data_IF_680855590343
#
_entry.id   IF_680855590343
#
_cell.length_a   1.000
_cell.length_b   1.000
_cell.length_c   1.000
_cell.angle_alpha   90.00
_cell.angle_beta   90.00
_cell.angle_gamma   90.00
#
_symmetry.space_group_name_H-M   'P 1'
#
loop_
_entity.id
_entity.type
_entity.pdbx_description
1 polymer ?
#
# COMPACT_ATOMS: atom_id res chain seq x y z
N UNK A 1 -19.91 19.93 -21.65
CA UNK A 1 -20.40 18.52 -20.71
C UNK A 1 -20.16 19.08 -19.41
N UNK A 2 -21.03 19.17 -18.33
CA UNK A 2 -21.04 19.17 -17.09
C UNK A 2 -21.05 17.63 -16.22
N UNK A 3 -20.15 17.39 -15.84
CA UNK A 3 -20.07 16.01 -14.78
C UNK A 3 -20.25 16.60 -13.81
N UNK A 4 -21.90 16.02 -13.13
CA UNK A 4 -21.91 16.13 -11.85
C UNK A 4 -21.70 14.75 -11.31
N UNK A 5 -21.04 15.27 -10.42
CA UNK A 5 -20.73 13.69 -9.52
C UNK A 5 -21.35 13.75 -8.28
N UNK A 6 -22.69 12.71 -8.50
CA UNK A 6 -23.55 12.92 -7.05
C UNK A 6 -22.79 12.13 -5.67
N UNK A 7 -21.90 12.82 -4.72
CA UNK A 7 -21.77 11.71 -4.12
C UNK A 7 -23.07 12.38 -2.70
N UNK A 8 -22.55 10.91 -2.14
CA UNK A 8 -23.93 10.69 -1.16
C UNK A 8 -24.10 10.97 -0.09
N UNK A 9 -24.99 11.62 0.93
CA UNK A 9 -25.11 13.19 1.33
C UNK A 9 -25.09 12.29 3.07
N UNK A 10 -24.23 11.16 3.55
CA UNK A 10 -24.44 10.74 4.33
C UNK A 10 -23.10 10.39 5.03
N UNK A 11 -22.08 10.58 4.61
CA UNK A 11 -20.77 10.25 4.81
C UNK A 11 -19.79 11.56 5.46
N UNK A 12 -20.52 13.04 5.09
CA UNK A 12 -19.56 14.25 5.43
C UNK A 12 -20.43 15.32 6.27
N UNK A 13 -20.66 14.71 7.58
CA UNK A 13 -20.89 15.52 8.78
C UNK A 13 -20.37 17.04 8.68
N UNK A 14 -19.25 17.22 8.84
CA UNK A 14 -18.51 18.19 8.87
C UNK A 14 -18.02 18.55 7.32
N UNK A 15 -17.52 18.20 6.67
CA UNK A 15 -16.67 17.99 5.46
C UNK A 15 -17.73 19.12 4.14
N UNK A 16 -18.84 19.35 4.87
CA UNK A 16 -20.02 20.14 3.90
C UNK A 16 -19.99 21.29 3.85
N UNK A 17 -18.93 22.12 4.93
CA UNK A 17 -19.38 23.38 4.96
C UNK A 17 -17.76 24.12 3.99
N UNK A 18 -16.52 23.13 4.31
CA UNK A 18 -15.55 23.22 3.70
C UNK A 18 -15.53 23.57 2.13
N UNK A 19 -16.33 22.29 1.83
CA UNK A 19 -16.69 21.74 0.27
C UNK A 19 -17.39 22.76 -0.69
N UNK A 20 -18.44 23.69 -0.05
CA UNK A 20 -19.71 24.63 0.04
C UNK A 20 -18.69 26.12 -0.25
N UNK A 21 -17.72 26.53 0.34
CA UNK A 21 -16.85 27.87 0.50
C UNK A 21 -15.87 27.89 -0.92
N UNK A 22 -16.06 26.55 -1.29
CA UNK A 22 -14.72 26.36 -2.79
C UNK A 22 -15.92 26.02 -3.64
N UNK A 23 -16.54 25.71 -3.76
CA UNK A 23 -17.48 25.24 -4.95
C UNK A 23 -17.81 26.38 -5.88
N UNK A 24 -18.35 27.38 -5.23
CA UNK A 24 -18.51 28.98 -5.36
C UNK A 24 -17.45 29.49 -6.68
N UNK A 25 -16.24 29.25 -6.77
CA UNK A 25 -15.30 29.88 -7.70
C UNK A 25 -14.60 29.56 -8.26
N UNK A 26 -15.40 29.40 -9.78
CA UNK A 26 -15.19 28.91 -10.92
C UNK A 26 -13.99 27.52 -10.65
N UNK A 27 -13.49 27.52 -12.30
CA UNK A 27 -12.95 26.13 -12.25
C UNK A 27 -11.44 26.36 -11.21
N UNK A 28 -10.82 25.04 -11.08
CA UNK A 28 -9.84 24.54 -10.29
C UNK A 28 -8.93 24.70 -11.12
N UNK A 29 -7.69 25.60 -10.27
CA UNK A 29 -6.18 26.10 -10.84
C UNK A 29 -5.38 25.37 -9.96
N UNK A 30 -3.76 25.12 -10.43
CA UNK A 30 -3.49 24.56 -9.96
C UNK A 30 -3.16 25.28 -8.46
N UNK A 31 -2.45 26.43 -8.51
CA UNK A 31 -2.68 27.29 -7.16
C UNK A 31 -3.91 26.43 -6.30
N UNK A 32 -4.76 26.76 -6.62
CA UNK A 32 -6.06 26.37 -5.22
C UNK A 32 -6.28 24.97 -5.12
N UNK A 33 -5.06 23.54 -5.48
CA UNK A 33 -5.10 22.62 -5.39
C UNK A 33 -4.24 22.90 -4.61
N UNK A 34 -2.90 23.71 -4.60
CA UNK A 34 -1.86 23.15 -4.10
C UNK A 34 -2.37 23.85 -2.66
N UNK A 35 -3.40 25.06 -2.73
CA UNK A 35 -3.80 25.62 -1.46
C UNK A 35 -4.55 24.47 -0.31
N UNK A 36 -5.47 23.84 -0.77
CA UNK A 36 -5.91 22.60 -0.39
C UNK A 36 -4.83 21.90 0.16
N UNK A 37 -3.72 21.42 -0.02
CA UNK A 37 -3.05 20.58 0.55
C UNK A 37 -2.06 21.55 1.56
N UNK A 38 -1.85 22.74 1.44
CA UNK A 38 -1.42 23.42 2.67
C UNK A 38 -2.66 23.98 3.68
N UNK A 39 -3.56 24.01 3.52
CA UNK A 39 -4.43 24.08 4.40
C UNK A 39 -4.78 22.57 5.27
N UNK A 40 -4.20 21.53 5.49
CA UNK A 40 -4.21 19.99 6.08
C UNK A 40 -3.10 20.15 6.92
N UNK A 41 -3.18 20.26 7.70
CA UNK A 41 -1.69 20.38 8.70
C UNK A 41 -1.08 18.73 8.87
N UNK A 42 -1.92 17.74 8.55
CA UNK A 42 -1.86 16.50 8.56
C UNK A 42 -0.70 16.25 7.50
N UNK A 43 0.69 15.10 7.71
CA UNK A 43 0.82 14.78 7.14
C UNK A 43 0.61 13.13 6.96
N UNK A 44 0.63 12.69 4.87
CA UNK A 44 0.71 11.39 5.00
C UNK A 44 1.28 10.55 5.65
N UNK A 45 0.14 9.51 6.20
CA UNK A 45 0.98 8.45 6.91
C UNK A 45 1.39 7.16 5.79
N UNK A 46 2.17 6.90 6.08
CA UNK A 46 3.13 6.27 5.12
C UNK A 46 2.74 4.13 5.62
N UNK A 47 2.34 3.31 5.16
CA UNK A 47 1.76 2.29 5.23
C UNK A 47 2.81 1.02 4.39
N UNK A 48 3.14 0.38 5.05
CA UNK A 48 4.07 -0.63 4.06
C UNK A 48 3.37 -2.28 4.51
N UNK A 49 3.62 -2.64 3.61
CA UNK A 49 3.38 -4.77 3.41
C UNK A 49 4.31 -5.23 3.90
N UNK A 50 4.26 -6.61 4.49
CA UNK A 50 5.17 -7.21 5.07
C UNK A 50 5.50 -8.11 3.57
N UNK A 51 5.03 -9.04 3.20
CA UNK A 51 5.07 -9.87 2.33
C UNK A 51 5.20 -9.48 1.26
N UNK A 52 6.31 -9.80 0.37
CA UNK A 52 6.69 -9.44 -1.24
C UNK A 52 7.19 -8.16 -0.74
N UNK A 53 7.36 -7.33 -0.04
CA UNK A 53 7.83 -5.79 0.35
C UNK A 53 9.21 -6.12 1.37
N UNK A 54 8.53 -6.40 2.20
CA UNK A 54 10.03 -6.67 3.38
C UNK A 54 10.16 -7.70 3.76
N UNK A 55 9.33 -8.97 3.62
CA UNK A 55 9.52 -10.03 3.77
C UNK A 55 9.54 -11.09 2.74
N UNK A 56 10.29 -11.83 2.62
CA UNK A 56 10.78 -13.11 1.32
C UNK A 56 8.93 -14.32 1.26
N UNK A 57 8.45 -13.98 0.77
CA UNK A 57 7.44 -14.78 0.53
C UNK A 57 7.16 -15.35 -0.08
N UNK A 58 7.24 -15.16 -1.58
CA UNK A 58 7.18 -15.65 -2.95
C UNK A 58 8.28 -16.82 -2.90
N UNK A 59 9.09 -16.51 -2.92
CA UNK A 59 10.44 -17.17 -2.87
C UNK A 59 10.28 -18.85 -1.80
N UNK A 60 10.12 -18.39 -0.17
CA UNK A 60 9.41 -19.67 0.42
C UNK A 60 8.40 -20.56 -0.20
N UNK A 61 7.30 -19.83 -0.45
CA UNK A 61 6.04 -19.86 -0.86
C UNK A 61 6.25 -20.89 -2.44
N UNK A 62 7.18 -20.85 -3.33
CA UNK A 62 7.78 -21.70 -4.32
C UNK A 62 8.30 -22.78 -3.60
N UNK A 63 9.26 -22.74 -2.88
CA UNK A 63 9.78 -23.54 -2.28
C UNK A 63 9.04 -24.46 -1.83
N UNK A 64 7.61 -24.44 -0.57
CA UNK A 64 6.84 -25.56 -0.55
C UNK A 64 6.01 -25.61 -1.32
N UNK A 65 6.02 -24.97 -2.66
CA UNK A 65 5.06 -25.52 -3.63
C UNK A 65 5.73 -26.96 -4.72
N UNK A 66 6.75 -27.34 -4.14
CA UNK A 66 8.03 -27.66 -4.80
C UNK A 66 8.09 -27.08 -6.30
N UNK A 67 8.50 -26.17 -6.10
CA UNK A 67 8.89 -25.36 -7.67
C UNK A 67 10.15 -25.31 -8.17
N UNK A 68 10.71 -25.70 -8.53
CA UNK A 68 12.10 -25.89 -9.45
C UNK A 68 13.05 -24.81 -9.35
N UNK A 69 12.10 -23.80 -10.48
CA UNK A 69 12.19 -22.69 -10.78
C UNK A 69 12.59 -21.31 -9.25
N UNK A 70 12.11 -21.79 -8.21
CA UNK A 70 11.77 -20.87 -7.25
C UNK A 70 10.69 -19.74 -7.23
N UNK A 71 10.41 -19.52 -8.62
CA UNK A 71 9.24 -18.54 -9.04
C UNK A 71 8.21 -18.95 -8.95
N UNK A 72 7.49 -18.28 -7.79
CA UNK A 72 5.92 -18.83 -7.36
C UNK A 72 4.97 -18.13 -8.71
N UNK A 73 5.27 -17.80 -9.56
CA UNK A 73 4.41 -17.62 -10.64
C UNK A 73 4.45 -18.62 -11.49
N UNK A 74 5.62 -19.77 -11.25
CA UNK A 74 5.16 -21.08 -12.02
C UNK A 74 4.65 -22.61 -11.00
N UNK A 75 3.93 -21.84 -10.18
CA UNK A 75 2.98 -23.23 -8.83
C UNK A 75 1.33 -23.26 -9.79
N UNK A 76 1.52 -24.29 -10.20
CA UNK A 76 0.08 -24.44 -11.10
C UNK A 76 -1.10 -23.83 -10.36
N UNK A 77 -2.07 -24.03 -11.11
CA UNK A 77 -2.89 -22.85 -10.26
C UNK A 77 -3.91 -23.66 -9.67
N UNK A 78 -4.26 -24.89 -9.89
CA UNK A 78 -4.54 -25.81 -9.02
C UNK A 78 -3.85 -26.49 -7.58
N UNK A 79 -2.46 -25.50 -7.44
CA UNK A 79 -1.87 -25.75 -6.35
C UNK A 79 -1.38 -24.40 -5.85
N UNK A 80 -2.28 -23.45 -5.85
CA UNK A 80 -1.77 -22.63 -5.71
C UNK A 80 -2.36 -22.68 -3.61
N UNK A 81 -4.14 -22.64 -3.75
CA UNK A 81 -4.71 -23.44 -2.52
C UNK A 81 -4.42 -23.54 -1.72
N UNK A 82 -3.99 -25.43 -2.09
CA UNK A 82 -3.20 -26.01 -1.59
C UNK A 82 -1.95 -25.83 -0.65
N UNK A 83 -1.53 -25.75 -1.44
CA UNK A 83 -0.18 -24.71 -1.15
C UNK A 83 -0.01 -23.77 -0.29
N UNK A 84 -0.92 -22.88 0.14
CA UNK A 84 -1.41 -21.91 1.03
C UNK A 84 -1.93 -22.56 2.23
N UNK A 85 -2.80 -23.31 2.24
CA UNK A 85 -3.30 -24.32 2.93
C UNK A 85 -2.49 -24.84 4.38
N UNK A 86 -1.26 -25.18 3.32
CA UNK A 86 -0.26 -25.96 4.13
C UNK A 86 0.27 -24.62 5.53
N UNK A 87 0.02 -23.81 5.16
CA UNK A 87 0.90 -22.98 5.69
C UNK A 87 -0.13 -22.59 6.91
N UNK A 88 -1.65 -22.77 7.27
CA UNK A 88 -2.52 -22.92 8.48
C UNK A 88 -1.82 -23.58 10.02
N UNK A 89 -2.06 -22.85 10.99
CA UNK A 89 -1.46 -23.64 12.19
C UNK A 89 0.33 -23.65 12.04
N UNK A 90 0.91 -22.98 11.38
CA UNK A 90 2.23 -23.06 11.47
C UNK A 90 3.05 -22.02 11.77
N UNK A 91 4.51 -21.59 11.87
CA UNK A 91 4.84 -20.63 12.22
C UNK A 91 5.58 -20.02 11.00
N UNK A 92 5.54 -20.50 9.55
CA UNK A 92 5.77 -19.94 7.98
C UNK A 92 6.17 -18.46 8.34
N UNK A 93 5.32 -17.60 8.82
CA UNK A 93 5.32 -16.21 8.34
C UNK A 93 6.42 -15.73 9.45
N UNK A 94 6.77 -16.15 10.71
CA UNK A 94 7.79 -15.95 11.69
C UNK A 94 9.05 -16.17 11.09
N UNK A 95 9.06 -17.52 9.98
CA UNK A 95 10.60 -17.72 9.24
C UNK A 95 10.96 -17.42 8.41
N UNK A 96 9.71 -16.54 7.58
CA UNK A 96 10.91 -16.01 6.09
C UNK A 96 11.91 -14.62 6.50
N UNK A 97 12.27 -15.39 5.10
CA UNK A 97 13.50 -14.32 5.23
C UNK A 97 13.11 -12.60 5.01
N UNK A 98 14.01 -11.97 5.49
CA UNK A 98 14.29 -10.61 5.14
C UNK A 98 14.62 -10.68 3.68
N UNK A 99 14.24 -9.63 3.00
CA UNK A 99 15.02 -8.78 1.99
C UNK A 99 15.82 -7.70 2.01
N UNK A 100 17.07 -8.01 1.64
CA UNK A 100 18.25 -7.00 1.50
C UNK A 100 18.08 -5.82 1.74
N UNK A 101 16.69 -5.02 1.12
CA UNK A 101 15.94 -3.99 0.47
C UNK A 101 15.35 -3.48 2.31
N UNK A 102 15.14 -4.14 2.67
CA UNK A 102 13.59 -3.75 3.58
C UNK A 102 14.22 -2.56 4.24
N UNK A 103 15.49 -2.87 4.75
CA UNK A 103 16.16 -2.01 5.80
C UNK A 103 16.40 -0.23 5.28
N UNK A 104 16.77 -0.62 3.87
CA UNK A 104 17.21 1.10 2.97
C UNK A 104 15.70 1.39 2.51
N UNK A 105 14.41 0.71 2.07
CA UNK A 105 13.57 0.46 1.89
C UNK A 105 12.72 1.98 3.19
N UNK A 106 12.85 1.13 4.56
CA UNK A 106 12.54 1.80 6.00
C UNK A 106 12.88 3.09 5.93
N UNK A 107 14.56 3.19 5.85
CA UNK A 107 15.47 4.25 6.64
C UNK A 107 14.95 5.69 5.17
N UNK A 108 14.43 4.93 3.59
CA UNK A 108 14.05 5.78 2.47
C UNK A 108 12.64 6.37 3.33
N UNK A 109 11.59 5.56 3.60
CA UNK A 109 10.69 6.26 4.12
C UNK A 109 10.51 7.48 5.25
N UNK A 110 11.75 6.88 6.50
CA UNK A 110 11.66 8.10 7.11
C UNK A 110 12.15 9.11 7.08
N UNK A 111 13.18 8.71 5.89
CA UNK A 111 13.98 10.20 5.78
C UNK A 111 13.18 11.63 4.64
N UNK A 112 11.67 10.89 4.78
CA UNK A 112 10.53 11.43 4.15
C UNK A 112 9.58 12.19 4.39
N UNK A 113 9.33 11.16 5.64
CA UNK A 113 7.63 11.12 6.17
C UNK A 113 8.10 11.31 7.65
N UNK A 114 9.35 10.65 8.45
CA UNK A 114 9.36 10.81 9.57
C UNK A 114 9.07 9.53 10.48
N UNK A 115 7.92 8.38 9.54
CA UNK A 115 8.01 6.99 10.11
C UNK A 115 7.23 6.49 9.81
N UNK A 116 6.67 4.95 9.80
CA UNK A 116 5.80 4.15 8.96
C UNK A 116 5.12 3.34 9.97
N UNK A 117 4.10 3.12 9.42
CA UNK A 117 3.17 1.54 9.69
C UNK A 117 3.90 0.71 9.08
N UNK A 118 3.26 -0.47 9.56
CA UNK A 118 3.00 -2.04 9.29
C UNK A 118 1.45 -2.07 8.55
N UNK A 119 0.72 -2.51 7.36
CA UNK A 119 -0.14 -2.66 7.09
C UNK A 119 -0.04 -4.24 6.07
N UNK A 120 -0.38 -4.91 6.95
CA UNK A 120 -0.32 -6.71 6.16
C UNK A 120 -1.87 -7.23 6.42
N UNK A 121 -2.18 -8.56 5.80
CA UNK A 121 -2.99 -9.21 5.44
C UNK A 121 -2.78 -10.59 6.29
N UNK A 122 -4.04 -10.88 7.10
CA UNK A 122 -3.72 -12.13 7.73
C UNK A 122 -3.93 -13.62 6.36
N UNK A 123 -3.68 -14.58 6.71
CA UNK A 123 -3.53 -15.94 5.85
C UNK A 123 -5.05 -15.97 6.30
N UNK A 124 -5.21 -15.94 4.89
CA UNK A 124 -6.97 -16.91 5.16
C UNK A 124 -7.05 -18.21 5.55
N UNK A 125 -8.19 -18.22 6.38
CA UNK A 125 -8.77 -19.19 6.81
C UNK A 125 -7.66 -19.48 8.49
N UNK A 126 -6.51 -18.75 8.54
CA UNK A 126 -5.74 -18.64 9.58
C UNK A 126 -5.14 -17.22 10.21
N UNK A 127 -6.25 -16.39 10.63
CA UNK A 127 -5.85 -15.13 11.08
C UNK A 127 -5.36 -14.65 12.01
N UNK A 128 -5.37 -15.53 13.34
CA UNK A 128 -5.05 -15.12 14.74
C UNK A 128 -3.55 -16.05 14.50
N UNK A 129 -3.32 -17.14 14.27
CA UNK A 129 -1.54 -17.65 14.11
C UNK A 129 -0.75 -16.84 13.01
N UNK A 130 -1.62 -16.56 11.66
CA UNK A 130 -0.40 -15.89 10.78
C UNK A 130 -0.29 -14.20 11.31
N UNK A 131 -1.36 -13.72 12.05
CA UNK A 131 -1.25 -12.19 12.86
C UNK A 131 -0.02 -12.05 14.05
N UNK A 132 -0.28 -13.38 14.86
CA UNK A 132 0.54 -13.84 15.53
C UNK A 132 1.91 -13.89 15.01
N UNK A 133 2.40 -14.56 13.91
CA UNK A 133 3.89 -14.82 13.72
C UNK A 133 4.21 -13.91 12.81
N UNK A 134 3.76 -12.60 12.29
CA UNK A 134 4.10 -11.63 11.38
C UNK A 134 4.11 -10.57 12.39
N UNK A 135 3.62 -10.31 13.48
CA UNK A 135 3.86 -9.22 14.25
C UNK A 135 5.33 -9.49 15.13
N UNK A 136 5.67 -11.13 15.32
CA UNK A 136 6.78 -11.99 15.68
C UNK A 136 8.25 -11.30 14.75
N UNK A 137 7.33 -11.71 13.58
CA UNK A 137 9.01 -11.27 12.41
C UNK A 137 9.24 -9.99 12.47
N UNK A 138 8.07 -9.10 12.54
CA UNK A 138 8.22 -7.87 12.82
C UNK A 138 8.93 -7.55 13.47
N UNK A 139 8.93 -7.75 14.99
CA UNK A 139 9.20 -7.33 16.20
C UNK A 139 11.20 -8.19 16.11
N UNK A 140 11.39 -9.18 15.61
CA UNK A 140 13.21 -9.65 15.52
C UNK A 140 13.38 -9.29 14.05
N UNK A 141 12.85 -9.00 13.44
CA UNK A 141 13.92 -8.71 11.75
C UNK A 141 13.91 -7.58 11.38
N UNK A 142 12.84 -6.73 11.69
CA UNK A 142 12.98 -5.12 11.70
C UNK A 142 14.19 -4.30 12.63
N UNK A 143 14.74 -3.57 12.20
CA UNK A 143 16.25 -2.99 13.03
C UNK A 143 15.50 -1.90 13.62
N UNK A 144 14.57 -0.76 12.31
CA UNK A 144 13.86 0.22 13.19
C UNK A 144 12.31 -0.09 13.06
N UNK A 145 11.69 -0.14 14.07
CA UNK A 145 10.02 -0.78 14.72
C UNK A 145 9.19 0.22 13.83
N UNK A 146 8.27 -0.33 13.49
CA UNK A 146 7.18 0.88 13.08
C UNK A 146 6.48 1.42 13.58
N UNK A 147 5.54 2.34 14.20
CA UNK A 147 4.36 3.18 14.83
C UNK A 147 3.72 2.55 15.37
N UNK A 148 3.34 1.37 14.63
CA UNK A 148 2.15 0.75 14.77
C UNK A 148 2.01 -0.77 13.59
N UNK A 149 1.67 -2.21 14.01
CA UNK A 149 1.73 -3.05 13.58
C UNK A 149 -0.09 -3.14 12.97
N UNK A 150 -0.61 -3.11 11.98
CA UNK A 150 -2.15 -3.64 11.37
C UNK A 150 -1.92 -4.74 10.90
N UNK A 151 -3.09 -5.60 11.42
CA UNK A 151 -3.46 -7.21 10.25
C UNK A 151 -4.36 -7.16 9.98
N UNK A 152 -4.61 -6.54 8.69
CA UNK A 152 -6.08 -6.27 8.07
C UNK A 152 -6.35 -6.89 6.95
N UNK A 153 -7.44 -7.88 6.25
CA UNK A 153 -7.69 -7.47 4.85
C UNK A 153 -8.15 -6.50 4.69
N UNK A 154 -9.13 -5.21 5.26
CA UNK A 154 -9.25 -4.46 4.57
C UNK A 154 -8.69 -3.38 4.67
N UNK A 155 -7.91 -3.41 4.02
CA UNK A 155 -6.23 -2.28 3.76
C UNK A 155 -7.07 -1.15 3.17
N UNK A 156 -7.88 -0.53 2.43
CA UNK A 156 -9.29 0.59 1.75
C UNK A 156 -9.16 1.16 2.85
N UNK A 157 -9.46 0.65 3.86
CA UNK A 157 -10.12 1.49 5.21
C UNK A 157 -9.30 2.29 5.47
N UNK A 158 -7.78 2.40 5.50
CA UNK A 158 -6.71 3.21 6.03
C UNK A 158 -6.47 4.15 4.71
N UNK A 159 -6.92 4.30 4.15
CA UNK A 159 -6.68 5.42 2.81
C UNK A 159 -6.51 6.26 2.80
N UNK A 160 -6.96 7.17 3.98
CA UNK A 160 -7.38 8.74 4.79
C UNK A 160 -7.39 8.59 5.60
N UNK A 161 -6.94 10.02 6.14
CA UNK A 161 -6.99 10.30 7.21
C UNK A 161 -8.60 10.98 7.73
N UNK A 162 -8.86 10.89 9.25
CA UNK A 162 -10.32 11.32 9.55
C UNK A 162 -10.14 13.02 8.85
N UNK A 163 -9.65 13.56 8.65
CA UNK A 163 -9.45 15.03 8.00
C UNK A 163 -9.25 15.31 6.52
N UNK A 164 -9.63 13.53 5.98
CA UNK A 164 -9.30 13.91 4.34
C UNK A 164 -8.08 13.51 3.37
N UNK A 165 -6.68 13.87 4.44
CA UNK A 165 -5.48 13.68 4.41
C UNK A 165 -5.79 11.96 3.38
N UNK A 166 -4.90 12.14 2.42
CA UNK A 166 -4.68 10.77 1.55
C UNK A 166 -3.37 10.45 2.22
N UNK A 167 -3.70 9.28 2.46
CA UNK A 167 -2.54 7.62 3.28
C UNK A 167 -1.29 7.53 1.95
N UNK A 168 -0.29 7.03 2.54
CA UNK A 168 0.76 6.44 1.40
C UNK A 168 0.88 4.94 1.77
N UNK A 169 0.05 3.47 0.73
CA UNK A 169 0.36 2.51 0.51
C UNK A 169 1.51 1.90 -0.20
N UNK A 170 2.09 1.37 0.42
CA UNK A 170 3.77 0.28 -0.21
C UNK A 170 3.12 -1.20 0.11
N UNK A 171 2.81 -1.89 -1.31
CA UNK A 171 2.33 -3.39 -1.50
C UNK A 171 2.88 -3.80 -2.71
N UNK A 172 2.81 -5.14 -2.55
CA UNK A 172 3.41 -5.60 -3.90
C UNK A 172 1.96 -6.02 -4.80
N UNK A 173 0.72 -6.15 -4.35
CA UNK A 173 -0.18 -6.61 -4.91
C UNK A 173 -1.01 -5.40 -5.87
N UNK A 174 -0.78 -5.43 -6.71
CA UNK A 174 -1.81 -4.44 -7.66
C UNK A 174 -3.31 -4.27 -7.16
N UNK A 175 -3.92 -5.09 -7.41
CA UNK A 175 -5.33 -5.30 -6.60
C UNK A 175 -5.39 -4.26 -4.94
N UNK A 176 -4.20 -4.67 -3.90
CA UNK A 176 -4.68 -3.52 -2.96
C UNK A 176 -4.16 -2.15 -3.50
N UNK A 177 -3.07 -1.78 -4.47
CA UNK A 177 -2.93 -0.82 -4.59
C UNK A 177 -4.27 -0.46 -5.52
N UNK A 178 -4.90 -0.78 -6.02
CA UNK A 178 -5.74 -0.14 -6.54
C UNK A 178 -7.34 0.14 -5.69
N UNK A 179 -7.53 -1.10 -4.69
CA UNK A 179 -8.34 -0.94 -3.67
C UNK A 179 -8.16 0.51 -3.30
N UNK A 180 -6.60 0.59 -2.71
CA UNK A 180 -6.65 1.95 -1.21
C UNK A 180 -6.56 3.45 -2.51
N UNK A 181 -6.50 3.26 -3.85
CA UNK A 181 -6.44 4.49 -4.70
C UNK A 181 -7.85 4.89 -4.60
N UNK A 182 -8.88 3.46 -4.92
CA UNK A 182 -10.44 3.94 -5.01
C UNK A 182 -11.12 4.59 -3.54
N UNK A 183 -10.25 4.26 -2.51
CA UNK A 183 -10.51 5.10 -1.38
C UNK A 183 -9.75 6.42 -1.05
N UNK A 184 -9.03 6.47 -1.84
CA UNK A 184 -8.13 8.54 -1.79
C UNK A 184 -7.28 8.20 -1.37
N UNK A 185 -6.94 6.92 -1.35
CA UNK A 185 -5.17 7.01 -0.75
C UNK A 185 -3.74 7.05 -2.09
N UNK A 186 -2.95 7.00 -1.62
CA UNK A 186 -1.63 7.28 -2.42
C UNK A 186 -0.93 6.15 -3.00
N UNK A 187 -0.70 5.24 -3.82
CA UNK A 187 -0.54 3.82 -4.16
C UNK A 187 1.01 3.45 -4.53
N UNK A 188 1.57 3.00 -4.36
CA UNK A 188 3.27 2.71 -4.78
C UNK A 188 3.10 1.17 -4.79
N UNK A 189 2.81 0.82 -6.06
CA UNK A 189 3.07 -1.07 -6.36
C UNK A 189 4.96 -1.00 -5.99
N UNK A 190 5.07 -1.99 -5.31
CA UNK A 190 6.46 -2.44 -5.35
C UNK A 190 6.58 -4.25 -4.70
N UNK A 191 7.52 -4.87 -5.30
CA UNK A 191 7.51 -6.11 -5.15
C UNK A 191 8.98 -5.93 -4.66
N UNK A 192 9.82 -6.36 -3.92
CA UNK A 192 11.20 -5.99 -3.54
C UNK A 192 12.19 -7.35 -4.33
N UNK A 193 11.88 -7.72 -4.98
CA UNK A 193 12.73 -9.55 -6.10
C UNK A 193 12.20 -8.76 -7.35
N UNK A 194 11.50 -7.62 -7.77
CA UNK A 194 11.22 -7.71 -8.96
C UNK A 194 11.60 -6.15 -9.38
N UNK A 195 11.68 -5.31 -8.04
CA UNK A 195 11.46 -4.05 -7.85
C UNK A 195 12.32 -3.19 -7.75
N UNK A 196 13.00 -1.79 -8.52
CA UNK A 196 14.37 -1.44 -7.61
C UNK A 196 13.67 -0.61 -6.68
N UNK A 197 14.76 -0.17 -5.67
CA UNK A 197 14.09 0.82 -4.82
C UNK A 197 13.85 2.06 -5.36
N UNK A 198 14.54 2.99 -6.14
CA UNK A 198 14.75 3.88 -6.99
C UNK A 198 12.97 3.95 -7.54
N UNK A 199 12.31 3.45 -7.81
CA UNK A 199 10.66 3.30 -7.96
C UNK A 199 10.40 4.00 -7.33
N UNK A 200 9.86 3.33 -5.72
CA UNK A 200 9.59 4.13 -3.97
C UNK A 200 9.76 5.20 -4.51
N UNK A 201 11.56 5.65 -4.15
CA UNK A 201 12.15 6.97 -4.13
C UNK A 201 11.49 8.16 -5.08
N UNK A 202 11.41 7.43 -6.38
CA UNK A 202 10.67 8.15 -7.07
C UNK A 202 9.16 9.12 -6.33
N UNK A 203 7.99 8.08 -6.45
CA UNK A 203 7.09 8.13 -5.63
C UNK A 203 7.02 9.25 -4.51
N UNK A 204 7.74 8.74 -3.42
CA UNK A 204 8.28 9.78 -2.25
C UNK A 204 8.42 10.58 -2.52
N UNK A 205 9.29 10.94 -3.02
CA UNK A 205 9.42 12.64 -3.52
C UNK A 205 8.56 13.17 -4.46
N UNK A 206 7.79 12.60 -4.68
CA UNK A 206 6.63 13.64 -5.32
C UNK A 206 5.30 13.68 -4.74
N UNK A 207 5.05 12.83 -3.73
CA UNK A 207 4.46 13.03 -2.72
C UNK A 207 4.80 13.85 -1.76
N UNK A 208 6.04 13.84 -1.17
CA UNK A 208 6.36 15.00 -0.44
C UNK A 208 6.08 16.17 -0.95
N UNK A 209 6.62 16.88 -1.78
CA UNK A 209 6.18 18.11 -2.54
C UNK A 209 4.64 18.55 -2.67
N UNK A 210 3.85 17.60 -1.96
CA UNK A 210 2.61 18.22 -2.10
C UNK A 210 1.73 18.25 -3.51
N UNK A 211 2.32 17.83 -4.48
CA UNK A 211 1.93 18.27 -5.84
C UNK A 211 0.63 16.95 -6.39
N UNK A 212 0.05 16.22 -6.24
CA UNK A 212 -0.38 15.33 -6.68
C UNK A 212 -1.25 16.37 -7.69
N UNK A 213 -1.04 17.31 -9.22
CA UNK A 213 -2.30 17.18 -10.32
C UNK A 213 -2.64 16.05 -10.84
N UNK A 214 -3.78 16.09 -11.05
CA UNK A 214 -4.66 14.98 -11.46
C UNK A 214 -4.09 14.09 -12.53
N UNK A 215 -3.31 14.95 -13.49
CA UNK A 215 -1.85 14.46 -14.47
C UNK A 215 -1.56 13.10 -13.81
N UNK A 216 -0.80 13.41 -12.81
CA UNK A 216 -0.29 12.69 -11.74
C UNK A 216 -0.75 10.94 -11.21
N UNK A 217 -2.64 11.60 -10.98
CA UNK A 217 -2.81 10.35 -10.97
C UNK A 217 -3.17 9.98 -12.39
N UNK A 218 -4.12 10.08 -13.08
CA UNK A 218 -4.02 9.40 -14.62
C UNK A 218 -3.12 8.49 -14.94
N UNK A 219 -1.73 9.47 -14.80
CA UNK A 219 -0.24 8.08 -15.15
C UNK A 219 -0.21 7.31 -14.33
N UNK A 220 -0.37 7.34 -13.45
CA UNK A 220 -0.13 6.12 -12.41
C UNK A 220 -0.94 5.15 -12.66
N UNK A 221 -2.93 4.88 -12.95
CA UNK A 221 -3.84 4.69 -12.99
C UNK A 221 -3.34 3.78 -14.27
N UNK A 222 -3.08 4.46 -15.47
CA UNK A 222 -2.41 3.71 -16.65
C UNK A 222 -0.92 3.07 -16.13
N UNK A 223 -0.01 2.89 -15.53
CA UNK A 223 0.63 2.55 -15.46
C UNK A 223 0.80 0.83 -15.06
N UNK A 224 -0.48 1.17 -13.80
CA UNK A 224 -0.76 0.08 -13.28
C UNK A 224 -1.37 -0.57 -13.78
N UNK A 225 -2.49 -0.15 -14.76
CA UNK A 225 -3.18 -0.95 -15.61
C UNK A 225 -2.29 -1.90 -16.75
N UNK A 226 -1.27 -1.21 -16.73
CA UNK A 226 -0.51 -1.87 -17.97
C UNK A 226 0.50 -2.84 -17.73
N UNK A 227 0.76 -2.69 -16.34
CA UNK A 227 1.68 -3.95 -15.74
C UNK A 227 0.92 -4.86 -15.24
N UNK A 228 -0.24 -5.04 -14.95
CA UNK A 228 -1.61 -5.83 -14.82
C UNK A 228 -2.11 -6.65 -15.81
N UNK A 229 -2.10 -5.90 -17.45
CA UNK A 229 -2.27 -6.28 -18.38
C UNK A 229 -1.12 -6.93 -19.12
N UNK A 230 -0.46 -7.21 -19.12
CA UNK A 230 1.32 -7.62 -19.24
C UNK A 230 1.53 -8.91 -18.92
N UNK A 231 0.50 -9.40 -17.57
CA UNK A 231 0.85 -10.49 -17.00
C UNK A 231 -0.56 -11.70 -17.30
N UNK A 232 -1.21 -11.36 -18.53
CA UNK A 232 -2.13 -12.55 -19.12
C UNK A 232 -1.60 -13.27 -19.98
#
# INVERSE_FOLDING_TARGET
YIVTILAPKELFGKQTQISSKYMNRGPWTKTKVDNVFEATESKPIVYVDMDGVLADFFSEWAKMAGVKTGNYKDIPPANIDPTLDKMIGTDFFAQLPKFSTADKLIQMIISHFGSYKILSSPLRNDHENSKKHKIDWIGRKLKIKPEETIISSNKGSYATQADGTPNILIDDLGKNIQNWMNNGGLGIKYQADEDPLSKVHKWLSQFKKGAETQEVATERQEHIFEEDNAIK
#
